data_IF_293036775921
#
_entry.id   IF_293036775921
#
_cell.length_a   1.000
_cell.length_b   1.000
_cell.length_c   1.000
_cell.angle_alpha   90.00
_cell.angle_beta   90.00
_cell.angle_gamma   90.00
#
_symmetry.space_group_name_H-M   'P 1'
#
loop_
_entity.id
_entity.type
_entity.pdbx_description
1 polymer ?
#
# COMPACT_ATOMS: atom_id res chain seq x y z
N UNK A 1 -3.51 -10.42 -21.29
CA UNK A 1 -2.66 -10.53 -20.14
C UNK A 1 -1.58 -9.93 -19.60
N UNK A 2 -1.99 -8.72 -19.29
CA UNK A 2 -0.25 -7.84 -18.97
C UNK A 2 0.22 -8.36 -17.97
N UNK A 3 -0.15 -9.13 -16.70
CA UNK A 3 0.68 -9.74 -15.62
C UNK A 3 0.82 -10.98 -15.97
N UNK A 4 2.15 -12.19 -15.59
CA UNK A 4 2.38 -13.30 -15.70
C UNK A 4 3.20 -14.08 -14.92
N UNK A 5 2.72 -14.62 -14.42
CA UNK A 5 3.07 -15.38 -13.43
C UNK A 5 4.14 -16.84 -14.47
N UNK A 6 5.62 -17.29 -13.93
CA UNK A 6 6.32 -17.84 -14.45
C UNK A 6 7.57 -18.48 -13.19
N UNK A 7 7.51 -19.87 -13.63
CA UNK A 7 8.99 -20.39 -12.66
C UNK A 7 10.01 -20.30 -13.12
N UNK A 8 11.48 -19.65 -12.93
CA UNK A 8 12.86 -19.87 -13.96
C UNK A 8 13.40 -21.62 -13.74
N UNK A 9 14.47 -21.49 -14.29
CA UNK A 9 15.10 -22.81 -14.14
C UNK A 9 15.14 -23.58 -12.93
N UNK A 10 15.03 -22.50 -12.53
CA UNK A 10 15.73 -22.97 -10.77
C UNK A 10 14.07 -23.02 -10.12
N UNK A 11 13.09 -22.67 -10.51
CA UNK A 11 11.43 -22.90 -9.74
C UNK A 11 11.53 -21.80 -9.21
N UNK A 12 12.11 -20.52 -9.04
CA UNK A 12 11.69 -19.55 -8.42
C UNK A 12 10.67 -18.36 -8.93
N UNK A 13 9.53 -18.42 -8.59
CA UNK A 13 8.78 -17.19 -9.33
C UNK A 13 9.52 -15.91 -9.57
N UNK A 14 8.71 -15.88 -11.19
CA UNK A 14 8.55 -14.42 -11.82
C UNK A 14 7.77 -13.99 -12.49
N UNK A 15 7.52 -12.67 -12.00
CA UNK A 15 6.75 -11.77 -12.35
C UNK A 15 6.96 -11.25 -13.16
N UNK A 16 6.51 -10.93 -14.29
CA UNK A 16 6.42 -9.95 -15.72
C UNK A 16 5.50 -9.52 -15.92
N UNK A 17 5.47 -8.20 -15.76
CA UNK A 17 4.55 -6.87 -16.25
C UNK A 17 5.11 -6.57 -17.46
N UNK A 18 4.11 -6.28 -18.51
CA UNK A 18 4.22 -5.84 -19.93
C UNK A 18 5.10 -6.19 -20.43
N UNK A 19 5.72 -7.75 -20.36
CA UNK A 19 6.64 -8.24 -20.85
C UNK A 19 8.58 -7.91 -20.06
N UNK A 20 8.35 -6.95 -19.41
CA UNK A 20 9.37 -6.74 -18.28
C UNK A 20 9.62 -7.59 -16.89
N UNK A 21 10.70 -8.29 -16.79
CA UNK A 21 10.90 -8.57 -15.14
C UNK A 21 10.97 -7.66 -13.92
N UNK A 22 9.84 -8.17 -13.24
CA UNK A 22 9.34 -7.44 -12.02
C UNK A 22 10.12 -7.89 -10.76
N UNK A 23 11.54 -7.25 -10.03
CA UNK A 23 11.63 -7.03 -9.14
C UNK A 23 10.94 -7.48 -7.53
N UNK A 24 11.58 -8.73 -7.06
CA UNK A 24 10.87 -9.33 -5.63
C UNK A 24 11.68 -8.34 -4.61
N UNK A 25 10.87 -7.91 -3.62
CA UNK A 25 11.71 -7.68 -2.36
C UNK A 25 12.01 -8.23 -1.26
N UNK A 26 12.48 -8.47 -0.36
CA UNK A 26 13.01 -10.02 0.59
C UNK A 26 11.89 -10.37 1.30
N UNK A 27 10.61 -9.95 1.20
CA UNK A 27 9.17 -10.64 1.56
C UNK A 27 8.39 -10.95 0.26
N UNK A 28 9.08 -11.33 -0.61
CA UNK A 28 8.40 -11.59 -2.02
C UNK A 28 7.21 -11.05 -2.37
N UNK A 29 7.10 -9.36 -2.40
CA UNK A 29 6.67 -8.39 -2.84
C UNK A 29 7.00 -7.79 -3.67
N UNK A 30 5.79 -8.09 -5.12
CA UNK A 30 6.57 -7.23 -6.16
C UNK A 30 6.72 -5.86 -6.26
N UNK A 31 7.86 -5.56 -6.84
CA UNK A 31 7.87 -4.07 -7.05
C UNK A 31 7.17 -3.31 -7.83
N UNK A 32 5.97 -2.58 -8.24
CA UNK A 32 5.59 -2.19 -9.57
C UNK A 32 5.52 -0.30 -9.51
N UNK A 33 6.71 -0.38 -10.77
CA UNK A 33 6.48 1.47 -11.10
C UNK A 33 5.44 1.88 -11.05
N UNK A 34 5.39 3.23 -10.89
CA UNK A 34 4.09 4.01 -11.43
C UNK A 34 3.57 3.91 -12.88
N UNK A 35 4.77 3.85 -13.87
CA UNK A 35 4.66 3.58 -15.07
C UNK A 35 4.07 2.22 -15.50
N UNK A 36 4.42 1.18 -14.56
CA UNK A 36 3.49 -0.14 -15.02
C UNK A 36 1.98 0.04 -14.40
N UNK A 37 2.10 0.78 -13.48
CA UNK A 37 0.12 0.76 -12.91
C UNK A 37 -0.14 1.70 -13.85
N UNK A 38 -0.08 2.25 -14.43
CA UNK A 38 -1.19 2.94 -15.27
C UNK A 38 -1.90 2.21 -17.04
N UNK A 39 -0.44 1.15 -16.99
CA UNK A 39 -0.95 0.41 -17.82
C UNK A 39 -1.66 -0.80 -17.58
N UNK A 40 -2.29 -1.12 -16.44
CA UNK A 40 -2.89 -1.91 -15.75
C UNK A 40 -4.26 -1.89 -14.62
N UNK A 41 -5.03 -2.79 -15.15
CA UNK A 41 -6.67 -2.62 -14.34
C UNK A 41 -6.52 -3.93 -12.93
N UNK A 42 -6.77 -3.58 -12.08
CA UNK A 42 -7.10 -4.23 -10.46
C UNK A 42 -7.31 -5.73 -10.81
N UNK A 43 -8.21 -6.49 -11.95
CA UNK A 43 -8.43 -7.14 -12.75
C UNK A 43 -7.15 -8.26 -13.23
N UNK A 44 -6.17 -7.15 -13.69
CA UNK A 44 -4.57 -7.51 -14.08
C UNK A 44 -3.61 -8.13 -13.46
N UNK A 45 -4.10 -7.79 -11.34
CA UNK A 45 -3.39 -8.27 -10.95
C UNK A 45 -3.67 -9.80 -10.45
N UNK A 46 -2.23 -10.76 -10.31
CA UNK A 46 -2.79 -12.29 -9.96
C UNK A 46 -2.82 -12.29 -8.74
N UNK A 47 -4.11 -13.34 -8.26
CA UNK A 47 -4.53 -14.05 -7.41
C UNK A 47 -2.55 -14.42 -6.20
N UNK A 48 -2.74 -14.00 -4.67
CA UNK A 48 -1.81 -14.44 -3.61
C UNK A 48 -0.46 -13.78 -4.31
N UNK A 49 -0.64 -12.74 -4.98
CA UNK A 49 0.56 -12.27 -4.87
C UNK A 49 0.27 -10.67 -4.37
N UNK A 50 0.92 -9.74 -3.94
CA UNK A 50 1.58 -9.15 -3.31
C UNK A 50 2.27 -7.93 -3.56
N UNK A 51 1.99 -6.68 -4.40
CA UNK A 51 2.62 -5.31 -4.95
C UNK A 51 3.15 -4.48 -3.64
N UNK A 52 3.88 -3.77 -4.20
CA UNK A 52 3.96 -2.64 -3.90
C UNK A 52 5.04 -1.26 -5.02
N UNK A 53 3.76 -0.37 -4.70
CA UNK A 53 4.72 0.81 -5.56
C UNK A 53 6.04 1.33 -5.20
N UNK A 54 6.84 1.74 -5.81
CA UNK A 54 7.99 2.22 -5.93
C UNK A 54 7.95 3.43 -6.77
N UNK A 55 8.06 4.46 -5.82
CA UNK A 55 8.14 5.99 -6.30
C UNK A 55 6.88 6.25 -6.41
N UNK A 56 6.42 7.21 -7.47
CA UNK A 56 5.28 7.77 -7.55
C UNK A 56 4.73 7.12 -8.69
N UNK A 57 2.83 7.60 -9.21
CA UNK A 57 2.43 7.27 -10.12
C UNK A 57 3.23 8.53 -10.79
N UNK A 58 2.61 8.89 -12.61
CA UNK A 58 2.71 9.67 -13.61
C UNK A 58 2.63 10.82 -12.94
N UNK A 59 1.36 11.55 -12.38
CA UNK A 59 0.87 12.60 -11.74
C UNK A 59 1.86 12.82 -10.50
N UNK A 60 2.32 11.93 -10.38
CA UNK A 60 3.18 12.33 -9.14
C UNK A 60 2.88 12.26 -7.43
N UNK A 61 1.57 11.11 -7.86
CA UNK A 61 1.08 10.91 -6.27
C UNK A 61 1.89 9.71 -5.98
N UNK A 62 2.27 9.86 -4.71
CA UNK A 62 2.68 8.45 -4.21
C UNK A 62 2.68 8.36 -2.47
N UNK A 63 2.78 7.22 -1.89
CA UNK A 63 2.41 6.98 -0.51
C UNK A 63 3.48 7.78 0.23
N UNK A 64 3.31 7.74 1.19
CA UNK A 64 3.99 9.31 2.43
C UNK A 64 4.93 7.77 2.65
N UNK A 65 6.17 8.22 3.11
CA UNK A 65 7.18 7.49 3.22
C UNK A 65 7.85 6.84 4.39
N UNK A 66 6.78 7.03 5.56
CA UNK A 66 6.32 6.21 6.46
C UNK A 66 5.33 5.00 6.25
N UNK A 67 4.06 5.17 5.42
CA UNK A 67 3.60 3.91 5.21
C UNK A 67 3.79 3.41 4.28
N UNK A 68 4.79 2.18 4.75
CA UNK A 68 5.20 0.77 3.98
C UNK A 68 3.48 0.27 3.60
N UNK A 69 3.03 0.63 2.02
CA UNK A 69 1.86 -0.27 1.84
C UNK A 69 2.18 -1.04 0.61
N UNK A 70 1.41 -2.39 1.23
CA UNK A 70 1.08 -3.46 -0.22
C UNK A 70 0.23 -3.33 -0.32
N UNK A 71 -0.30 -4.04 -1.70
CA UNK A 71 -2.15 -4.47 -2.27
C UNK A 71 -2.01 -5.50 -2.96
N UNK A 72 -3.22 -6.02 -2.95
CA UNK A 72 -3.04 -7.80 -3.55
C UNK A 72 -4.62 -7.59 -3.77
N UNK A 73 -5.18 -8.48 -5.09
CA UNK A 73 -6.35 -8.99 -5.31
C UNK A 73 -6.87 -9.36 -3.80
N UNK A 74 -7.86 -9.06 -3.51
CA UNK A 74 -8.75 -9.60 -2.60
C UNK A 74 -9.45 -10.60 -2.59
N UNK A 75 -10.07 -11.27 -1.78
CA UNK A 75 -10.30 -12.82 -1.97
C UNK A 75 -11.74 -13.17 -2.76
N UNK A 76 -12.37 -11.94 -2.66
CA UNK A 76 -13.46 -12.01 -3.80
C UNK A 76 -13.26 -12.01 -4.91
N UNK A 77 -12.42 -11.43 -5.02
CA UNK A 77 -11.70 -10.75 -6.57
C UNK A 77 -12.07 -9.59 -7.67
N UNK A 78 -12.98 -8.78 -6.58
CA UNK A 78 -13.42 -7.52 -7.26
C UNK A 78 -12.64 -6.21 -6.38
N UNK A 79 -11.93 -6.51 -5.16
CA UNK A 79 -11.33 -5.45 -4.47
C UNK A 79 -9.70 -5.97 -4.52
N UNK A 80 -9.12 -4.63 -4.00
CA UNK A 80 -7.96 -4.77 -3.60
C UNK A 80 -7.72 -4.39 -1.95
N UNK A 81 -7.08 -5.51 -1.56
CA UNK A 81 -7.22 -5.58 -0.16
C UNK A 81 -5.88 -4.87 -0.04
N UNK A 82 -5.42 -3.67 0.83
CA UNK A 82 -4.32 -2.84 1.51
C UNK A 82 -3.70 -3.09 2.69
N UNK A 83 -2.49 -3.58 2.91
CA UNK A 83 -2.15 -3.75 4.47
C UNK A 83 -0.99 -2.89 4.55
N UNK A 84 -1.01 -1.93 5.39
CA UNK A 84 0.03 -0.66 6.13
C UNK A 84 0.66 -1.07 7.10
N UNK A 85 1.77 -0.95 7.25
CA UNK A 85 2.59 -0.66 8.04
C UNK A 85 3.63 1.07 8.11
N UNK A 86 2.59 1.63 9.41
CA UNK A 86 3.31 2.97 8.68
C UNK A 86 4.34 3.14 10.29
N UNK A 87 5.72 3.25 10.03
CA UNK A 87 7.07 3.34 10.50
C UNK A 87 7.40 4.69 10.52
N UNK A 88 7.26 4.76 12.59
CA UNK A 88 7.83 6.00 12.64
C UNK A 88 9.54 6.39 13.20
N UNK A 89 10.36 6.50 13.09
CA UNK A 89 11.84 6.44 13.64
C UNK A 89 12.08 8.01 14.32
N UNK A 90 12.07 7.52 15.83
CA UNK A 90 11.81 8.14 16.68
C UNK A 90 13.50 8.88 16.55
N UNK A 91 14.43 8.94 15.73
CA UNK A 91 15.63 9.97 15.36
C UNK A 91 15.36 10.85 14.26
N UNK A 92 14.62 10.34 13.16
CA UNK A 92 14.17 10.84 12.09
C UNK A 92 12.67 11.87 12.30
N UNK A 93 12.11 11.92 13.07
CA UNK A 93 11.16 12.56 13.23
C UNK A 93 11.55 14.04 13.83
N UNK A 94 10.78 14.68 12.55
CA UNK A 94 10.82 16.15 12.33
C UNK A 94 9.72 16.93 12.47
N UNK A 95 8.81 16.25 12.43
CA UNK A 95 7.00 16.51 12.85
C UNK A 95 6.92 17.80 13.53
N UNK A 96 5.61 19.03 13.26
CA UNK A 96 5.33 19.86 14.22
C UNK A 96 5.10 19.40 15.87
N UNK A 97 4.73 18.17 15.50
CA UNK A 97 4.18 17.83 17.05
C UNK A 97 4.97 16.84 17.39
N UNK A 98 4.82 16.10 18.66
CA UNK A 98 5.38 15.43 19.36
C UNK A 98 5.42 14.27 18.62
N UNK A 99 5.83 13.31 18.35
CA UNK A 99 5.82 12.03 17.40
C UNK A 99 4.89 10.98 18.27
N UNK A 100 4.83 10.67 19.82
CA UNK A 100 3.89 10.30 20.65
C UNK A 100 2.49 10.55 20.40
N UNK A 101 2.18 12.05 20.34
CA UNK A 101 0.74 12.61 20.18
C UNK A 101 0.21 11.98 18.82
N UNK A 102 0.96 12.45 17.62
CA UNK A 102 0.78 12.04 16.32
C UNK A 102 0.49 10.48 16.27
N UNK A 103 1.29 9.42 16.85
CA UNK A 103 1.05 7.66 17.02
C UNK A 103 -0.51 7.90 17.24
N UNK A 104 -0.47 8.42 18.83
CA UNK A 104 -1.31 8.48 19.62
C UNK A 104 -2.83 8.64 18.94
N UNK A 105 -2.75 9.88 17.83
CA UNK A 105 -3.84 10.41 17.01
C UNK A 105 -4.16 9.58 15.94
N UNK A 106 -3.34 9.37 15.39
CA UNK A 106 -3.15 8.18 14.15
C UNK A 106 -3.83 6.56 14.67
N UNK A 107 -3.66 6.41 15.56
CA UNK A 107 -4.00 5.02 16.54
C UNK A 107 -5.42 5.10 16.74
N UNK A 108 -5.91 6.43 17.23
CA UNK A 108 -7.22 6.69 17.73
C UNK A 108 -8.05 6.20 16.45
N UNK A 109 -7.39 7.19 15.16
CA UNK A 109 -8.64 7.37 14.12
C UNK A 109 -8.81 6.09 13.77
N UNK A 110 -7.33 5.02 13.39
CA UNK A 110 -7.75 3.61 12.96
C UNK A 110 -8.56 2.77 13.67
N UNK A 111 -8.69 2.93 14.88
CA UNK A 111 -9.68 2.10 16.09
C UNK A 111 -10.82 2.28 16.14
N UNK A 112 -11.25 3.79 15.50
CA UNK A 112 -12.92 4.69 15.82
C UNK A 112 -13.51 4.35 13.82
N UNK A 113 -12.12 4.04 13.02
CA UNK A 113 -12.86 4.42 12.09
C UNK A 113 -13.44 2.81 11.25
N UNK A 114 -14.50 2.54 10.83
CA UNK A 114 -14.84 1.45 9.38
C UNK A 114 -14.47 1.11 9.00
N UNK A 115 -13.85 2.11 8.60
CA UNK A 115 -12.79 2.09 6.66
C UNK A 115 -11.62 0.83 7.09
N UNK A 116 -11.05 0.96 8.39
CA UNK A 116 -9.81 0.43 8.49
C UNK A 116 -10.10 -0.77 9.85
N UNK A 117 -9.47 -1.78 9.32
CA UNK A 117 -9.13 -3.01 10.31
C UNK A 117 -7.35 -2.54 11.52
N UNK A 118 -8.03 -2.00 12.27
CA UNK A 118 -6.43 -2.10 13.38
C UNK A 118 -5.97 -3.14 13.32
N UNK A 119 -4.66 -3.91 13.32
CA UNK A 119 -3.88 -5.08 13.63
C UNK A 119 -3.41 -4.83 15.25
N UNK A 120 -2.07 -4.35 14.90
CA UNK A 120 -1.44 -3.89 16.19
C UNK A 120 -0.74 -2.50 15.95
N UNK A 121 -0.10 -1.88 17.46
CA UNK A 121 0.60 -1.33 17.45
C UNK A 121 1.87 -1.60 18.16
N UNK A 122 2.92 -1.57 17.67
CA UNK A 122 4.25 -2.47 18.01
C UNK A 122 5.24 -1.37 18.34
N UNK A 123 5.53 -1.58 19.66
CA UNK A 123 6.71 -0.52 20.05
C UNK A 123 8.01 -1.14 19.84
N UNK A 124 9.12 -0.36 19.51
CA UNK A 124 10.84 -1.40 19.63
C UNK A 124 11.35 0.00 19.73
N UNK A 125 13.08 -0.48 20.73
CA UNK A 125 13.77 0.48 20.65
C UNK A 125 13.80 1.50 19.96
N UNK A 126 13.69 2.06 18.54
CA UNK A 126 14.15 2.70 17.68
C UNK A 126 12.77 3.28 16.92
N UNK A 127 12.26 2.52 17.17
CA UNK A 127 10.86 3.28 16.05
C UNK A 127 9.32 2.71 16.74
N UNK A 128 8.57 2.76 16.18
CA UNK A 128 6.95 2.34 16.59
C UNK A 128 6.52 2.11 15.37
N UNK A 129 5.50 0.84 14.99
CA UNK A 129 4.62 0.48 13.96
C UNK A 129 3.21 0.45 13.67
N UNK A 130 2.69 0.93 13.08
CA UNK A 130 1.13 1.16 13.35
C UNK A 130 0.82 -0.16 12.31
N UNK A 131 0.30 -0.98 12.52
CA UNK A 131 -0.16 -2.09 11.55
C UNK A 131 -1.62 -2.49 11.20
N UNK A 132 -2.29 -2.22 9.99
CA UNK A 132 -3.68 -2.06 10.02
C UNK A 132 -3.56 -2.46 7.76
N UNK A 133 -5.17 -2.75 7.88
CA UNK A 133 -5.77 -2.85 6.46
C UNK A 133 -7.07 -2.52 6.08
N UNK A 134 -7.18 -2.29 4.93
CA UNK A 134 -8.56 -1.95 4.54
C UNK A 134 -8.74 -2.28 2.68
N UNK A 135 -9.79 -2.72 2.68
CA UNK A 135 -10.13 -3.06 0.94
C UNK A 135 -10.90 -1.47 0.60
N UNK A 136 -10.30 -1.58 -0.84
CA UNK A 136 -10.92 -0.44 -1.89
C UNK A 136 -11.52 -1.58 -2.65
N UNK A 137 -13.04 -1.65 -3.08
CA UNK A 137 -13.92 -2.06 -4.09
C UNK A 137 -13.21 -1.81 -5.48
N UNK A 138 -13.21 -2.64 -6.75
CA UNK A 138 -12.73 -1.92 -7.87
C UNK A 138 -14.09 -2.32 -8.68
N UNK A 139 -14.49 -1.15 -9.68
CA UNK A 139 -15.11 -1.67 -10.86
C UNK A 139 -14.82 -1.98 -12.37
N UNK A 140 -15.04 -2.76 -13.38
CA UNK A 140 -14.27 -3.24 -14.28
C UNK A 140 -13.52 -2.48 -15.23
N UNK A 141 -13.80 -0.98 -15.57
CA UNK A 141 -13.51 0.22 -16.33
C UNK A 141 -12.27 0.80 -15.35
N UNK A 142 -12.22 0.32 -13.82
CA UNK A 142 -11.28 1.64 -13.63
C UNK A 142 -10.03 0.68 -13.63
N UNK A 143 -8.83 1.97 -14.10
CA UNK A 143 -7.43 1.49 -13.76
C UNK A 143 -6.80 1.32 -12.27
N UNK A 144 -6.04 0.93 -12.72
CA UNK A 144 -5.14 0.55 -11.28
C UNK A 144 -4.71 2.26 -10.60
N UNK A 145 -4.10 2.52 -11.26
CA UNK A 145 -3.64 4.44 -10.72
C UNK A 145 -4.83 4.58 -10.17
N UNK A 146 -6.47 4.78 -10.40
CA UNK A 146 -7.59 5.43 -9.95
C UNK A 146 -7.58 4.99 -8.39
N UNK A 147 -7.63 3.78 -8.53
CA UNK A 147 -6.92 2.80 -6.94
C UNK A 147 -6.39 3.01 -5.99
N UNK A 148 -5.00 2.97 -6.61
CA UNK A 148 -4.28 3.51 -5.96
C UNK A 148 -3.85 5.30 -5.06
N UNK A 149 -4.53 6.03 -6.48
CA UNK A 149 -5.14 7.43 -6.05
C UNK A 149 -6.20 6.90 -4.09
N UNK A 150 -6.70 6.24 -4.93
CA UNK A 150 -8.54 5.80 -3.92
C UNK A 150 -8.09 6.11 -2.45
N UNK A 151 -6.84 4.91 -2.69
CA UNK A 151 -5.70 4.63 -1.19
C UNK A 151 -4.74 5.62 -0.44
N UNK A 152 -4.37 6.29 -1.33
CA UNK A 152 -3.28 7.40 -0.95
C UNK A 152 -4.61 8.59 -0.31
N UNK A 153 -5.46 8.73 -1.10
CA UNK A 153 -6.49 9.93 -0.15
C UNK A 153 -7.18 9.73 0.74
N UNK A 154 -7.37 8.14 1.33
CA UNK A 154 -7.92 7.52 2.20
C UNK A 154 -6.99 7.48 3.04
N UNK A 155 -5.81 7.40 3.19
CA UNK A 155 -4.26 7.12 4.08
C UNK A 155 -3.98 9.06 4.59
N UNK A 156 -4.40 9.87 3.51
CA UNK A 156 -4.18 11.23 4.42
C UNK A 156 -5.34 11.30 5.23
N UNK A 157 -6.41 10.86 4.84
CA UNK A 157 -7.42 11.42 6.14
C UNK A 157 -6.92 10.54 7.33
N UNK A 158 -6.12 10.09 7.58
CA UNK A 158 -5.28 9.65 9.27
C UNK A 158 -4.91 10.52 9.47
N UNK A 159 -4.58 11.52 8.69
CA UNK A 159 -3.01 12.60 9.24
C UNK A 159 -4.32 13.36 10.08
N UNK A 160 -5.35 14.33 9.25
CA UNK A 160 -6.82 14.66 10.13
C UNK A 160 -5.82 16.07 10.49
N UNK A 161 -5.81 16.84 9.03
CA UNK A 161 -5.53 18.35 9.06
C UNK A 161 -7.25 18.18 8.74
N UNK A 162 -7.85 18.60 9.88
CA UNK A 162 -9.76 18.51 9.48
C UNK A 162 -9.92 19.61 8.64
N UNK A 163 -10.35 18.96 7.34
CA UNK A 163 -11.82 19.42 6.49
C UNK A 163 -12.92 18.84 7.25
N UNK A 164 -13.31 19.67 8.13
CA UNK A 164 -14.26 20.24 8.53
C UNK A 164 -15.25 20.37 7.43
N UNK A 165 -16.39 19.43 6.75
CA UNK A 165 -17.02 19.95 6.06
C UNK A 165 -18.05 20.67 6.91
#
# INVERSE_FOLDING_TARGET
MYVQLQKDAQGQLEIIVLGEKVQLDSNNVALLSGRWAEALKPSDLPNGISFRLVGELSNGLGFFKEDHVTFSRGKNGTSLEFKVSSIYYYHEWDGMFSLDDTILKRKLVLQQSDQFTFIAHVKKEKCTHLRFCFELESTEDQSLVEILEMAMIRLSCLEGYGYTM
#
